data_IF_845645158092
#
_entry.id   IF_845645158092
#
_cell.length_a   1.000
_cell.length_b   1.000
_cell.length_c   1.000
_cell.angle_alpha   90.00
_cell.angle_beta   90.00
_cell.angle_gamma   90.00
#
_symmetry.space_group_name_H-M   'P 1'
#
loop_
_entity.id
_entity.type
_entity.pdbx_description
1 polymer ?
#
# COMPACT_ATOMS: atom_id res chain seq x y z
N UNK A 1 -20.54 22.85 8.16
CA UNK A 1 -19.44 21.89 8.41
C UNK A 1 -18.96 22.59 10.28
N UNK A 2 -19.09 21.27 10.33
CA UNK A 2 -18.81 21.20 12.19
C UNK A 2 -17.41 21.48 12.20
N UNK A 3 -16.95 22.43 12.56
CA UNK A 3 -15.42 22.31 13.05
C UNK A 3 -14.87 21.02 13.90
N UNK A 4 -14.48 20.36 13.66
CA UNK A 4 -13.50 19.19 13.91
C UNK A 4 -12.52 19.74 15.27
N UNK A 5 -12.63 19.51 16.42
CA UNK A 5 -12.42 19.84 17.70
C UNK A 5 -11.45 18.82 17.54
N UNK A 6 -9.63 19.86 17.80
CA UNK A 6 -8.75 19.11 17.82
C UNK A 6 -8.66 18.34 18.77
N UNK A 7 -9.15 18.42 19.79
CA UNK A 7 -9.26 17.12 21.22
C UNK A 7 -9.74 15.62 20.59
N UNK A 8 -10.91 16.05 19.36
CA UNK A 8 -11.11 14.70 19.14
C UNK A 8 -10.10 13.76 17.95
N UNK A 9 -8.48 14.80 17.24
CA UNK A 9 -8.03 13.71 16.41
C UNK A 9 -7.04 13.11 17.30
N UNK A 10 -6.54 13.42 18.74
CA UNK A 10 -5.99 12.50 19.67
C UNK A 10 -6.98 11.72 20.30
N UNK A 11 -8.23 11.67 20.16
CA UNK A 11 -8.95 11.18 21.34
C UNK A 11 -8.82 9.42 21.19
N UNK A 12 -8.06 8.63 19.90
CA UNK A 12 -7.64 7.41 20.59
C UNK A 12 -6.85 7.02 21.53
N UNK A 13 -5.77 7.85 21.56
CA UNK A 13 -4.81 7.72 22.19
C UNK A 13 -5.12 7.52 23.65
N UNK A 14 -6.34 7.78 24.08
CA UNK A 14 -6.83 7.45 25.30
C UNK A 14 -6.96 6.10 25.82
N UNK A 15 -7.01 5.59 24.72
CA UNK A 15 -7.46 3.85 24.58
C UNK A 15 -5.98 3.11 24.68
N UNK A 16 -5.77 2.76 25.82
CA UNK A 16 -4.40 1.48 26.60
C UNK A 16 -3.84 1.11 25.21
N UNK A 17 -4.58 0.17 24.33
CA UNK A 17 -4.80 -0.76 23.27
C UNK A 17 -3.76 0.16 22.27
N UNK A 18 -4.32 0.75 21.95
CA UNK A 18 -4.00 2.05 20.87
C UNK A 18 -2.84 2.94 20.93
N UNK A 19 -2.68 3.23 22.41
CA UNK A 19 -1.54 3.70 22.92
C UNK A 19 0.27 3.31 22.41
N UNK A 20 -0.11 1.54 22.47
CA UNK A 20 0.97 0.94 22.42
C UNK A 20 0.53 0.46 21.10
N UNK A 21 -0.25 0.07 20.13
CA UNK A 21 -0.40 -0.03 18.41
C UNK A 21 0.43 0.48 17.76
N UNK A 22 -0.48 2.13 17.95
CA UNK A 22 0.40 3.15 17.35
C UNK A 22 2.05 3.41 17.49
N UNK A 23 2.44 3.17 17.88
CA UNK A 23 3.96 3.65 18.13
C UNK A 23 4.45 2.68 17.60
N UNK A 24 3.76 1.44 18.12
CA UNK A 24 4.29 0.28 17.34
C UNK A 24 4.25 -0.04 15.77
N UNK A 25 3.15 0.27 15.32
CA UNK A 25 2.90 0.30 13.68
C UNK A 25 3.91 1.57 13.05
N UNK A 26 3.87 2.69 13.92
CA UNK A 26 5.04 3.61 12.96
C UNK A 26 6.28 3.35 13.04
N UNK A 27 7.13 2.36 13.85
CA UNK A 27 8.95 2.16 13.99
C UNK A 27 8.18 0.45 12.81
N UNK A 28 7.66 -0.07 12.88
CA UNK A 28 7.33 -1.12 11.76
C UNK A 28 7.91 -0.60 10.31
N UNK A 29 6.50 0.63 10.28
CA UNK A 29 6.42 1.20 8.80
C UNK A 29 7.98 1.81 8.65
N UNK A 30 8.46 2.53 9.20
CA UNK A 30 9.95 3.40 9.06
C UNK A 30 10.69 2.42 8.91
N UNK A 31 10.97 1.07 9.85
CA UNK A 31 12.28 0.14 9.49
C UNK A 31 11.80 -0.46 8.28
N UNK A 32 10.31 -0.68 7.84
CA UNK A 32 9.98 -1.05 6.41
C UNK A 32 10.32 -0.46 5.12
N UNK A 33 9.84 0.81 5.30
CA UNK A 33 10.72 1.67 4.28
C UNK A 33 11.85 1.91 4.46
N UNK A 34 13.05 2.36 5.43
CA UNK A 34 14.61 1.70 5.13
C UNK A 34 14.93 0.92 4.59
N UNK A 35 14.46 -0.65 5.42
CA UNK A 35 14.72 -2.11 4.58
C UNK A 35 14.69 -2.19 2.91
N UNK A 36 13.30 -1.47 2.74
CA UNK A 36 13.17 -2.20 1.77
C UNK A 36 13.68 -0.76 0.29
N UNK A 37 14.31 0.68 0.64
CA UNK A 37 15.37 1.08 0.23
C UNK A 37 17.21 0.58 0.40
N UNK A 38 17.39 0.30 1.33
CA UNK A 38 18.54 -0.16 1.66
C UNK A 38 19.48 -1.07 0.82
N UNK A 39 18.01 -2.21 0.87
CA UNK A 39 18.39 -3.26 0.05
C UNK A 39 18.17 -3.42 -1.58
N UNK A 40 16.87 -2.70 -1.72
CA UNK A 40 16.76 -2.18 -3.26
C UNK A 40 18.57 -1.50 -3.68
N UNK A 41 18.85 -0.83 -2.72
CA UNK A 41 19.84 -0.07 -3.14
C UNK A 41 21.07 -1.27 -3.35
N UNK A 42 21.58 -1.99 -2.27
CA UNK A 42 22.06 -3.32 -2.20
C UNK A 42 22.30 -3.94 -3.65
N UNK A 43 21.11 -4.89 -3.95
CA UNK A 43 21.12 -5.56 -4.64
C UNK A 43 21.53 -4.53 -6.04
N UNK A 44 20.99 -3.20 -5.99
CA UNK A 44 21.10 -2.64 -7.62
C UNK A 44 22.75 -2.55 -7.52
N UNK A 45 23.60 -2.44 -6.15
CA UNK A 45 24.50 -1.77 -6.54
C UNK A 45 25.72 -2.80 -6.37
N UNK A 46 25.30 -3.74 -5.94
CA UNK A 46 26.39 -5.24 -5.70
C UNK A 46 26.06 -6.08 -7.23
N UNK A 47 25.28 -6.28 -7.68
CA UNK A 47 24.59 -7.03 -8.81
C UNK A 47 24.98 -6.05 -9.92
N UNK A 48 24.44 -4.95 -10.33
CA UNK A 48 24.14 -4.51 -11.39
C UNK A 48 23.14 -4.71 -12.55
N UNK A 49 22.64 -5.83 -11.65
CA UNK A 49 21.17 -6.31 -12.43
C UNK A 49 20.11 -5.94 -12.42
N UNK A 50 18.91 -5.24 -13.49
CA UNK A 50 17.76 -4.56 -12.87
C UNK A 50 16.81 -5.78 -12.69
N UNK A 51 16.89 -7.06 -13.33
CA UNK A 51 16.02 -8.21 -13.42
C UNK A 51 16.20 -8.72 -12.13
N UNK A 52 17.32 -8.64 -11.15
CA UNK A 52 17.63 -9.26 -9.65
C UNK A 52 17.14 -8.14 -8.70
N UNK A 53 16.87 -6.77 -9.01
CA UNK A 53 16.31 -5.74 -8.39
C UNK A 53 14.68 -6.00 -8.63
N UNK A 54 14.17 -6.02 -9.63
CA UNK A 54 12.77 -6.11 -10.15
C UNK A 54 12.31 -7.43 -9.47
N UNK A 55 12.86 -8.62 -9.10
CA UNK A 55 12.90 -9.81 -8.65
C UNK A 55 12.77 -9.84 -7.18
N UNK A 56 13.56 -9.05 -6.76
CA UNK A 56 13.48 -8.21 -4.82
C UNK A 56 12.35 -7.62 -4.79
N UNK A 57 11.66 -6.93 -5.58
CA UNK A 57 10.63 -6.15 -5.47
C UNK A 57 9.47 -6.81 -5.29
N UNK A 58 9.69 -7.95 -6.46
CA UNK A 58 8.13 -8.79 -6.71
C UNK A 58 7.90 -10.04 -5.64
N UNK A 59 9.16 -10.20 -5.05
CA UNK A 59 9.29 -11.38 -3.66
C UNK A 59 8.83 -10.63 -2.56
N UNK A 60 8.50 -9.56 -2.45
CA UNK A 60 8.26 -8.34 -1.58
C UNK A 60 6.31 -8.76 -1.35
N UNK A 61 5.99 -8.91 -2.59
CA UNK A 61 4.74 -9.36 -2.72
C UNK A 61 4.18 -10.62 -2.28
N UNK A 62 4.95 -11.56 -2.38
CA UNK A 62 4.39 -13.12 -2.45
C UNK A 62 3.17 -13.44 -1.49
N UNK A 63 3.42 -12.60 -0.23
CA UNK A 63 2.10 -12.49 0.93
C UNK A 63 1.09 -12.39 0.40
N UNK A 64 0.45 -12.06 -0.55
CA UNK A 64 -0.04 -11.29 -1.36
C UNK A 64 -1.16 -12.50 -1.35
N UNK A 65 -0.83 -13.47 -1.89
CA UNK A 65 -1.11 -15.01 -2.44
C UNK A 65 -1.50 -15.79 -1.02
N UNK A 66 -1.16 -15.51 0.18
CA UNK A 66 -1.70 -16.03 1.48
C UNK A 66 -2.07 -15.40 2.08
N UNK A 67 -3.35 -14.29 1.53
CA UNK A 67 -3.49 -13.52 2.49
C UNK A 67 -4.85 -13.94 2.97
N UNK A 68 -5.83 -15.32 2.51
CA UNK A 68 -6.57 -16.00 3.17
C UNK A 68 -6.12 -16.82 4.00
N UNK A 69 -5.05 -17.54 4.37
CA UNK A 69 -4.51 -18.22 4.83
C UNK A 69 -4.41 -17.16 6.13
N UNK A 70 -4.00 -15.77 6.12
CA UNK A 70 -3.34 -15.33 7.45
C UNK A 70 -4.76 -14.65 7.87
N UNK A 71 -5.73 -14.15 7.26
CA UNK A 71 -7.07 -14.41 8.06
C UNK A 71 -7.57 -15.48 9.23
N UNK A 72 -7.66 -16.89 8.16
CA UNK A 72 -7.88 -17.79 9.18
C UNK A 72 -7.07 -18.29 10.51
N UNK A 73 -5.85 -17.85 9.75
CA UNK A 73 -4.59 -17.95 10.96
C UNK A 73 -5.26 -16.53 11.98
N UNK A 74 -5.68 -15.47 11.88
CA UNK A 74 -5.63 -14.47 12.56
C UNK A 74 -6.82 -14.91 13.33
N UNK A 75 -8.16 -15.51 13.12
CA UNK A 75 -9.07 -16.15 13.71
C UNK A 75 -8.79 -16.79 14.97
N UNK A 76 -7.91 -17.41 14.72
CA UNK A 76 -7.42 -19.01 15.62
C UNK A 76 -6.48 -18.57 16.69
N UNK A 77 -5.82 -17.43 16.30
CA UNK A 77 -4.41 -17.40 17.01
C UNK A 77 -4.87 -15.71 17.92
N UNK A 78 -5.93 -15.18 17.30
CA UNK A 78 -5.97 -13.62 17.59
C UNK A 78 -5.48 -12.98 16.87
N UNK A 79 -5.67 -11.28 16.44
CA UNK A 79 -4.88 -10.45 16.16
C UNK A 79 -3.72 -9.86 16.70
N UNK A 80 -3.61 -9.80 17.84
CA UNK A 80 -2.25 -9.35 18.59
C UNK A 80 -1.13 -10.56 18.59
N UNK A 81 -1.67 -11.78 18.50
CA UNK A 81 -1.11 -12.95 19.06
C UNK A 81 -0.54 -13.01 16.89
N UNK A 82 -0.97 -12.89 16.73
CA UNK A 82 -0.77 -12.82 15.12
C UNK A 82 0.39 -11.41 14.61
N UNK A 83 0.24 -10.51 14.79
CA UNK A 83 0.86 -9.68 14.94
C UNK A 83 2.71 -9.54 15.39
N UNK A 84 2.66 -10.35 16.74
CA UNK A 84 3.65 -10.53 17.28
C UNK A 84 4.27 -11.17 16.69
N UNK A 85 3.52 -13.05 16.14
CA UNK A 85 4.83 -13.77 15.05
C UNK A 85 5.13 -12.83 14.13
N UNK A 86 4.40 -11.73 13.55
CA UNK A 86 5.02 -11.10 12.31
C UNK A 86 5.78 -10.35 12.89
N UNK A 87 6.06 -9.74 13.55
CA UNK A 87 7.12 -8.60 14.22
C UNK A 87 8.06 -9.09 14.56
N UNK A 88 8.05 -10.28 15.52
CA UNK A 88 9.04 -10.91 15.60
C UNK A 88 9.74 -12.01 14.36
N UNK A 89 9.17 -12.27 13.38
CA UNK A 89 9.45 -12.27 11.89
C UNK A 89 10.30 -11.69 11.21
N UNK A 90 10.07 -10.13 11.39
CA UNK A 90 10.94 -9.28 10.66
C UNK A 90 11.92 -8.40 11.87
N UNK A 91 12.33 -8.87 12.84
CA UNK A 91 13.00 -8.45 13.73
C UNK A 91 14.46 -9.57 13.85
N UNK A 92 13.88 -10.89 13.35
CA UNK A 92 14.54 -11.96 13.30
C UNK A 92 15.36 -11.78 11.56
N UNK A 93 14.89 -11.78 10.42
CA UNK A 93 15.36 -11.39 9.56
C UNK A 93 16.11 -10.09 9.85
N UNK A 94 15.74 -8.78 9.96
CA UNK A 94 16.32 -7.68 10.19
C UNK A 94 17.86 -8.09 11.03
N UNK A 95 17.98 -8.87 12.03
CA UNK A 95 18.79 -9.24 12.89
C UNK A 95 20.10 -9.99 12.13
N UNK A 96 19.09 -11.08 11.39
CA UNK A 96 20.15 -12.00 10.34
C UNK A 96 21.06 -11.20 9.03
N UNK A 97 20.00 -10.45 8.79
CA UNK A 97 21.08 -8.97 7.97
C UNK A 97 22.01 -8.10 8.07
N UNK A 98 22.20 -7.76 9.83
CA UNK A 98 22.57 -7.00 10.59
C UNK A 98 24.15 -8.01 10.78
N UNK A 99 23.65 -9.02 11.33
CA UNK A 99 24.83 -10.26 11.42
C UNK A 99 26.15 -9.93 10.29
N UNK A 100 25.29 -10.53 9.13
CA UNK A 100 25.59 -10.78 7.90
C UNK A 100 26.11 -9.96 6.95
N UNK A 101 25.69 -8.57 7.26
CA UNK A 101 26.45 -7.44 7.02
C UNK A 101 27.75 -7.21 7.71
N UNK A 102 27.78 -7.28 9.51
CA UNK A 102 28.97 -6.89 10.03
C UNK A 102 29.99 -8.40 9.91
N UNK A 103 29.47 -8.89 9.16
CA UNK A 103 30.42 -10.28 9.09
C UNK A 103 31.15 -10.70 7.56
N UNK A 104 30.46 -9.62 6.72
CA UNK A 104 31.05 -9.29 5.29
C UNK A 104 30.68 -10.01 4.58
N UNK A 105 29.57 -11.08 5.07
CA UNK A 105 29.02 -12.37 4.40
C UNK A 105 27.72 -12.08 3.59
N UNK A 106 27.43 -10.77 3.14
CA UNK A 106 26.04 -10.33 3.20
C UNK A 106 26.18 -10.55 1.66
N UNK A 107 25.12 -11.39 0.86
CA UNK A 107 25.54 -11.60 -0.74
C UNK A 107 23.74 -11.28 -0.98
N UNK A 108 23.68 -10.58 -2.07
CA UNK A 108 22.06 -11.05 -3.11
C UNK A 108 21.24 -11.61 -2.67
N UNK A 109 21.56 -13.28 -3.05
CA UNK A 109 20.85 -14.46 -2.93
C UNK A 109 20.36 -14.22 -1.41
N UNK A 110 21.13 -13.85 -0.78
CA UNK A 110 20.51 -13.96 0.96
C UNK A 110 19.34 -13.40 1.37
N UNK A 111 19.58 -11.87 0.28
CA UNK A 111 18.85 -10.58 0.56
C UNK A 111 17.51 -10.79 -0.20
N UNK A 112 17.98 -11.33 -1.24
CA UNK A 112 16.54 -12.27 -1.79
C UNK A 112 15.70 -13.18 -1.42
N UNK A 113 16.09 -14.26 -0.60
CA UNK A 113 15.44 -15.13 0.64
C UNK A 113 14.56 -14.36 1.39
N UNK A 114 15.32 -13.64 1.72
CA UNK A 114 14.51 -12.47 2.70
C UNK A 114 13.54 -11.99 2.11
N UNK A 115 13.68 -11.23 1.49
CA UNK A 115 12.76 -10.73 0.69
C UNK A 115 11.50 -11.77 0.11
N UNK A 116 11.89 -12.51 -0.23
CA UNK A 116 10.93 -13.67 -0.29
C UNK A 116 10.01 -14.22 1.29
N UNK A 117 10.81 -14.68 2.23
CA UNK A 117 10.46 -14.55 3.51
C UNK A 117 9.36 -13.80 4.43
N UNK A 118 10.25 -12.26 3.82
CA UNK A 118 9.52 -11.06 4.42
C UNK A 118 8.53 -10.77 3.87
N UNK A 119 8.21 -11.15 2.60
CA UNK A 119 6.90 -10.67 1.31
C UNK A 119 5.59 -11.78 1.72
N UNK A 120 6.33 -12.55 2.22
CA UNK A 120 5.25 -13.57 2.66
C UNK A 120 4.14 -12.98 3.82
N UNK A 121 5.36 -12.41 4.81
CA UNK A 121 4.58 -12.01 5.48
C UNK A 121 3.40 -10.61 5.97
N UNK A 122 4.30 -9.62 5.11
CA UNK A 122 4.17 -7.88 5.05
C UNK A 122 2.89 -7.49 4.66
N UNK A 123 2.28 -8.06 3.21
CA UNK A 123 1.21 -7.63 2.74
C UNK A 123 0.23 -7.94 4.04
N UNK A 124 0.20 -9.00 4.70
CA UNK A 124 -0.71 -9.35 5.52
C UNK A 124 -0.91 -8.50 7.21
N UNK A 125 0.00 -7.78 7.32
CA UNK A 125 0.57 -6.94 8.75
C UNK A 125 -0.57 -6.05 8.53
N UNK A 126 -0.63 -5.58 7.53
CA UNK A 126 -1.91 -3.91 7.17
C UNK A 126 -2.88 -4.53 7.54
N UNK A 127 -3.68 -5.71 7.22
CA UNK A 127 -4.94 -6.48 7.17
C UNK A 127 -4.99 -6.45 8.61
N UNK A 128 -3.88 -7.09 9.36
CA UNK A 128 -4.17 -7.30 10.69
C UNK A 128 -4.38 -6.03 11.71
N UNK A 129 -3.39 -5.78 11.27
CA UNK A 129 -3.37 -3.98 12.04
C UNK A 129 -4.86 -3.40 11.86
N UNK A 130 -5.39 -3.02 10.89
CA UNK A 130 -6.77 -3.10 10.50
C UNK A 130 -7.75 -3.65 11.49
N UNK A 131 -7.55 -4.75 11.52
CA UNK A 131 -8.81 -5.28 12.10
C UNK A 131 -8.30 -5.15 13.22
N UNK A 132 -7.10 -5.27 14.22
CA UNK A 132 -6.90 -5.12 15.85
C UNK A 132 -7.61 -3.63 16.20
N UNK A 133 -7.69 -3.04 14.92
CA UNK A 133 -7.95 -1.28 15.18
C UNK A 133 -9.08 -1.47 15.14
N UNK A 134 -10.26 -2.20 14.41
CA UNK A 134 -11.58 -2.48 14.91
C UNK A 134 -12.20 -2.90 16.03
N UNK A 135 -11.22 -4.19 16.51
CA UNK A 135 -11.60 -4.61 17.53
C UNK A 135 -11.91 -3.88 18.89
N UNK A 136 -10.90 -2.90 18.96
CA UNK A 136 -10.11 -2.66 19.96
C UNK A 136 -10.32 -1.12 20.49
N UNK A 137 -10.64 -0.62 19.36
CA UNK A 137 -11.59 0.91 19.27
C UNK A 137 -12.81 1.16 19.33
N UNK A 138 -13.23 1.88 20.09
CA UNK A 138 -14.72 2.29 20.11
C UNK A 138 -14.98 2.89 19.08
N UNK A 139 -16.27 3.06 18.61
CA UNK A 139 -16.55 3.04 17.33
C UNK A 139 -16.68 4.70 17.16
N UNK A 140 -16.66 5.46 18.08
CA UNK A 140 -16.29 6.76 18.31
C UNK A 140 -15.02 7.48 17.89
N UNK A 141 -14.01 6.52 17.92
CA UNK A 141 -12.67 6.77 17.90
C UNK A 141 -11.81 6.55 16.87
N UNK A 142 -12.60 5.36 16.30
CA UNK A 142 -12.35 4.88 14.66
C UNK A 142 -11.86 5.42 13.74
N UNK A 143 -12.78 6.39 13.53
CA UNK A 143 -12.26 7.27 12.54
C UNK A 143 -10.73 7.76 12.76
N UNK A 144 -10.96 8.68 13.68
CA UNK A 144 -9.38 9.24 14.56
C UNK A 144 -8.33 8.18 14.32
N UNK A 145 -8.34 6.83 14.85
CA UNK A 145 -7.09 6.15 15.16
C UNK A 145 -6.91 5.41 13.52
N UNK A 146 -7.91 5.44 12.30
CA UNK A 146 -7.44 4.92 11.10
C UNK A 146 -6.89 5.96 10.23
N UNK A 147 -7.06 7.33 10.62
CA UNK A 147 -6.76 8.43 10.26
C UNK A 147 -5.04 8.49 10.36
N UNK A 148 -5.04 8.75 12.01
CA UNK A 148 -3.31 8.41 12.26
C UNK A 148 -2.74 7.20 12.17
N UNK A 149 -3.47 6.25 12.04
CA UNK A 149 -2.56 5.04 11.11
C UNK A 149 -2.52 5.45 9.38
N UNK A 150 -3.43 5.83 8.65
CA UNK A 150 -3.08 6.64 7.82
C UNK A 150 -1.65 7.13 7.46
N UNK A 151 -1.79 8.54 8.36
CA UNK A 151 -0.56 9.82 8.54
C UNK A 151 0.76 8.69 8.68
N UNK A 152 0.99 8.08 9.63
CA UNK A 152 1.92 6.73 9.93
C UNK A 152 2.65 6.21 8.54
N UNK A 153 1.47 5.80 7.90
CA UNK A 153 2.27 5.12 7.01
C UNK A 153 2.82 5.77 5.67
N UNK A 154 2.08 7.29 5.61
CA UNK A 154 2.65 7.87 4.58
C UNK A 154 3.88 9.01 5.27
N UNK A 155 3.86 9.23 6.82
CA UNK A 155 5.35 9.90 7.20
C UNK A 155 6.56 8.65 6.75
N UNK A 156 6.11 7.43 7.41
CA UNK A 156 7.10 6.58 7.09
C UNK A 156 7.50 6.13 5.45
N UNK A 157 6.67 6.45 4.97
CA UNK A 157 7.37 6.39 3.27
C UNK A 157 8.73 7.73 2.89
N UNK A 158 8.06 8.99 3.19
CA UNK A 158 9.20 9.88 3.53
C UNK A 158 10.60 9.75 4.60
N UNK A 159 9.94 10.21 5.34
CA UNK A 159 10.96 9.97 6.62
C UNK A 159 11.61 8.86 6.41
N UNK A 160 11.11 7.43 6.60
CA UNK A 160 11.84 6.15 6.38
C UNK A 160 12.74 5.76 5.15
N UNK A 161 12.43 6.27 3.83
CA UNK A 161 13.14 6.76 2.65
C UNK A 161 14.44 7.48 2.85
N UNK A 162 14.14 8.70 2.98
CA UNK A 162 15.16 9.44 3.71
C UNK A 162 16.37 9.02 4.60
N UNK A 163 16.05 8.87 6.00
CA UNK A 163 16.80 8.19 6.83
C UNK A 163 17.41 6.59 6.77
N UNK A 164 16.73 5.76 5.98
CA UNK A 164 17.23 4.58 5.28
C UNK A 164 18.33 5.14 4.26
N UNK A 165 18.52 6.05 3.22
CA UNK A 165 19.04 6.62 2.52
C UNK A 165 20.58 6.99 3.34
N UNK A 166 20.41 8.23 4.29
CA UNK A 166 21.06 8.66 4.63
C UNK A 166 21.99 7.82 5.63
N UNK A 167 21.40 6.96 6.71
CA UNK A 167 22.09 6.11 7.20
C UNK A 167 22.60 4.98 6.44
N UNK A 168 22.14 4.47 5.50
CA UNK A 168 23.51 3.75 4.33
C UNK A 168 24.11 3.90 3.95
N UNK A 169 24.04 5.67 3.61
CA UNK A 169 25.47 6.15 2.79
C UNK A 169 26.23 6.75 3.88
N UNK A 170 25.76 7.21 5.05
CA UNK A 170 26.98 7.77 6.09
C UNK A 170 27.09 6.67 6.86
N UNK A 171 26.83 5.27 7.18
CA UNK A 171 27.14 4.57 8.23
C UNK A 171 27.31 3.57 7.50
N UNK A 172 27.44 3.09 6.43
CA UNK A 172 27.04 1.44 5.53
C UNK A 172 26.42 1.01 6.60
N UNK A 173 25.58 -0.16 5.59
CA UNK A 173 24.75 -1.31 5.63
C UNK A 173 24.48 -1.80 6.89
N UNK A 174 25.42 -2.56 7.60
CA UNK A 174 25.62 -3.21 8.54
C UNK A 174 25.00 -2.05 9.67
N UNK A 175 25.62 -0.96 10.28
CA UNK A 175 25.25 -0.02 11.25
C UNK A 175 23.76 0.43 10.73
N UNK A 176 23.36 0.90 9.73
CA UNK A 176 22.21 1.05 9.14
C UNK A 176 21.27 -0.21 9.95
N UNK A 177 21.11 -1.34 9.48
CA UNK A 177 20.59 -2.15 9.80
C UNK A 177 20.46 -2.84 11.23
N UNK A 178 21.47 -1.91 12.15
CA UNK A 178 20.98 -1.40 13.82
C UNK A 178 19.51 -0.84 14.16
N UNK A 179 19.65 -0.03 13.18
CA UNK A 179 18.68 1.17 13.63
C UNK A 179 17.24 -0.02 13.54
N UNK A 180 17.63 -0.55 12.04
CA UNK A 180 16.04 -1.47 11.34
C UNK A 180 15.74 -2.23 12.34
N UNK A 181 16.82 -3.25 13.00
CA UNK A 181 16.45 -4.25 13.87
C UNK A 181 16.03 -3.96 14.95
N UNK A 182 16.23 -2.46 15.77
CA UNK A 182 16.01 -1.64 16.68
C UNK A 182 14.33 -1.35 16.63
N UNK A 183 14.22 -1.09 15.76
CA UNK A 183 12.81 -0.54 15.44
C UNK A 183 11.48 -2.24 15.51
N UNK A 184 12.13 -2.93 14.80
CA UNK A 184 11.65 -4.03 14.87
C UNK A 184 11.12 -5.04 16.10
N UNK A 185 12.27 -4.88 16.96
CA UNK A 185 12.59 -5.39 18.39
C UNK A 185 11.74 -4.11 19.39
N UNK A 186 11.49 -3.33 19.43
CA UNK A 186 10.79 -2.06 19.63
C UNK A 186 9.50 -2.08 19.64
N UNK A 187 8.85 -2.26 18.34
CA UNK A 187 7.69 -2.63 17.15
C UNK A 187 7.11 -3.64 18.60
N UNK A 188 7.67 -5.02 18.12
CA UNK A 188 7.74 -6.16 18.45
C UNK A 188 7.24 -5.85 20.45
N UNK A 189 8.25 -5.89 21.19
CA UNK A 189 7.95 -4.86 22.41
C UNK A 189 6.69 -4.56 22.58
N UNK A 190 6.52 -3.31 21.98
CA UNK A 190 5.24 -2.31 22.02
C UNK A 190 4.37 -3.36 21.59
N UNK A 191 4.22 -4.35 21.30
CA UNK A 191 2.96 -5.26 20.72
C UNK A 191 2.61 -5.66 22.20
N UNK A 192 2.76 -6.27 22.69
CA UNK A 192 2.16 -7.14 24.05
C UNK A 192 2.01 -5.73 25.38
N UNK A 193 2.16 -4.91 25.40
CA UNK A 193 0.80 -4.24 25.69
C UNK A 193 -0.48 -3.12 25.36
N UNK A 194 -0.60 -4.48 23.47
CA UNK A 194 -2.21 -4.05 23.25
C UNK A 194 -2.75 -5.04 23.69
N UNK A 195 -4.25 -4.82 23.74
CA UNK A 195 -5.34 -5.92 24.34
C UNK A 195 -5.53 -6.50 23.54
N UNK A 196 -5.43 -8.03 24.26
CA UNK A 196 -6.26 -9.35 23.22
C UNK A 196 -7.29 -9.20 22.77
N UNK A 197 -7.83 -8.19 21.97
CA UNK A 197 -8.92 -7.93 21.33
C UNK A 197 -10.54 -9.05 21.76
N UNK A 198 -10.81 -8.73 23.29
CA UNK A 198 -12.35 -8.76 23.36
C UNK A 198 -13.55 -8.43 22.28
N UNK A 199 -14.22 -8.81 21.29
CA UNK A 199 -15.38 -7.86 20.52
C UNK A 199 -15.95 -7.31 21.52
N UNK A 200 -15.67 -6.09 21.01
CA UNK A 200 -16.48 -5.31 22.24
C UNK A 200 -18.16 -5.35 22.15
N UNK A 201 -18.62 -5.89 23.23
CA UNK A 201 -19.92 -5.99 23.18
C UNK A 201 -20.78 -5.13 22.73
N UNK A 202 -21.61 -5.14 21.72
CA UNK A 202 -22.69 -3.87 21.11
C UNK A 202 -23.08 -3.49 22.44
N UNK A 203 -23.50 -2.48 22.76
CA UNK A 203 -24.43 -1.51 23.73
C UNK A 203 -25.97 -1.33 23.29
N UNK A 204 -25.56 -1.26 22.00
CA UNK A 204 -27.08 -1.27 21.59
C UNK A 204 -27.54 -2.99 21.26
N UNK A 205 -26.74 -4.27 20.96
CA UNK A 205 -26.99 -5.23 21.33
C UNK A 205 -28.11 -5.43 22.59
N UNK A 206 -28.88 -4.29 23.01
CA UNK A 206 -29.91 -4.48 24.35
C UNK A 206 -30.51 -5.85 24.17
N UNK A 207 -30.27 -6.92 25.50
CA UNK A 207 -30.43 -7.82 26.03
C UNK A 207 -32.18 -7.65 25.81
N UNK A 208 -32.89 -8.54 24.99
CA UNK A 208 -34.58 -8.33 25.13
C UNK A 208 -33.83 -9.57 26.23
N UNK A 209 -34.64 -9.70 27.20
CA UNK A 209 -34.93 -11.14 28.02
C UNK A 209 -35.49 -12.05 26.70
N UNK A 210 -34.88 -13.35 26.36
CA UNK A 210 -35.92 -14.27 25.94
C UNK A 210 -35.52 -14.89 24.50
N UNK A 211 -34.38 -14.15 23.63
CA UNK A 211 -34.19 -14.97 22.62
C UNK A 211 -32.36 -15.35 22.52
N UNK A 212 -33.08 -16.48 22.71
CA UNK A 212 -31.14 -17.70 23.31
C UNK A 212 -30.77 -17.30 21.80
N UNK A 213 -29.25 -17.37 21.97
CA UNK A 213 -28.00 -17.38 21.04
C UNK A 213 -28.84 -17.83 19.29
N UNK A 214 -29.10 -17.02 18.75
CA UNK A 214 -28.98 -17.76 17.87
C UNK A 214 -27.80 -18.46 17.09
N UNK A 215 -27.84 -19.44 16.71
CA UNK A 215 -27.15 -20.53 16.42
C UNK A 215 -26.17 -19.24 14.73
N UNK A 216 -24.95 -19.21 15.15
CA UNK A 216 -24.00 -18.47 14.02
C UNK A 216 -23.96 -19.04 13.25
N UNK A 217 -25.03 -19.04 12.14
CA UNK A 217 -24.84 -19.74 10.47
C UNK A 217 -22.92 -20.09 10.55
N UNK A 218 -22.71 -20.94 9.69
CA UNK A 218 -21.42 -21.16 9.57
C UNK A 218 -21.41 -19.78 8.73
N UNK A 219 -19.82 -19.59 8.84
CA UNK A 219 -19.77 -17.62 7.83
C UNK A 219 -18.67 -19.04 6.68
N UNK A 220 -19.92 -18.14 5.45
CA UNK A 220 -19.36 -19.41 3.76
C UNK A 220 -18.07 -18.85 3.91
N UNK A 221 -17.49 -19.73 3.62
CA UNK A 221 -15.87 -20.52 3.03
C UNK A 221 -15.86 -18.90 2.34
N UNK A 222 -13.99 -18.27 2.90
CA UNK A 222 -13.65 -17.26 2.24
C UNK A 222 -13.46 -17.17 0.79
N UNK A 223 -13.80 -18.58 -0.05
CA UNK A 223 -13.82 -18.21 -1.28
C UNK A 223 -14.72 -18.84 -1.91
N UNK A 224 -15.85 -18.63 -1.25
CA UNK A 224 -17.70 -18.59 -1.75
C UNK A 224 -17.74 -16.69 -1.62
N UNK A 225 -17.19 -15.88 -0.18
CA UNK A 225 -17.25 -14.42 -0.38
C UNK A 225 -16.44 -13.99 -1.36
N UNK A 226 -15.57 -14.43 -1.54
CA UNK A 226 -14.95 -13.67 -2.56
C UNK A 226 -15.30 -14.05 -4.00
N UNK A 227 -16.10 -15.15 -4.55
CA UNK A 227 -16.52 -15.71 -5.92
C UNK A 227 -17.64 -14.63 -5.66
N UNK A 228 -18.25 -14.54 -5.06
CA UNK A 228 -19.60 -13.41 -4.77
C UNK A 228 -19.61 -11.98 -4.83
N UNK A 229 -18.12 -11.66 -4.06
CA UNK A 229 -17.34 -10.55 -4.64
C UNK A 229 -16.99 -10.05 -6.33
N UNK A 230 -16.52 -11.47 -6.60
CA UNK A 230 -16.15 -11.32 -7.97
C UNK A 230 -17.32 -10.82 -9.11
N UNK A 231 -18.12 -11.97 -8.62
CA UNK A 231 -19.36 -11.92 -9.86
C UNK A 231 -20.61 -10.68 -9.21
N UNK A 232 -20.36 -9.94 -8.00
CA UNK A 232 -21.09 -8.85 -7.78
C UNK A 232 -20.70 -7.64 -8.84
N UNK A 233 -18.94 -7.76 -8.37
CA UNK A 233 -18.24 -6.95 -9.56
C UNK A 233 -18.41 -7.03 -10.54
N UNK A 234 -18.48 -8.13 -11.25
CA UNK A 234 -18.19 -8.29 -13.06
C UNK A 234 -19.89 -7.85 -13.77
N UNK A 235 -20.82 -8.13 -12.70
CA UNK A 235 -22.10 -7.81 -13.25
C UNK A 235 -22.66 -6.03 -13.52
N UNK A 236 -21.57 -5.60 -12.75
CA UNK A 236 -21.39 -3.75 -12.57
C UNK A 236 -20.16 -3.32 -13.30
N UNK A 237 -20.96 -2.68 -14.84
CA UNK A 237 -19.91 -2.02 -15.58
C UNK A 237 -18.96 -0.99 -15.14
N UNK A 238 -19.61 -0.09 -14.11
CA UNK A 238 -18.57 0.86 -13.42
C UNK A 238 -17.46 0.22 -12.37
N UNK A 239 -18.30 -0.47 -11.68
CA UNK A 239 -16.98 -1.16 -10.74
C UNK A 239 -15.85 -2.52 -11.85
N UNK A 240 -16.30 -3.02 -13.02
CA UNK A 240 -15.84 -3.54 -13.25
C UNK A 240 -14.52 -2.76 -14.54
N UNK A 241 -14.81 -1.23 -14.92
CA UNK A 241 -13.74 -0.26 -15.54
C UNK A 241 -12.93 -0.30 -14.31
N UNK A 242 -13.82 0.40 -13.31
CA UNK A 242 -12.57 0.30 -11.70
C UNK A 242 -11.77 -0.68 -11.64
N UNK A 243 -11.30 -2.29 -11.53
CA UNK A 243 -11.02 -2.09 -11.36
C UNK A 243 -10.15 -3.18 -12.28
N UNK A 244 -10.26 -3.04 -13.84
CA UNK A 244 -9.70 -3.04 -14.74
C UNK A 244 -8.61 -1.74 -14.87
N UNK A 245 -8.88 -0.69 -14.60
CA UNK A 245 -7.94 0.48 -13.94
C UNK A 245 -7.19 0.12 -13.18
N UNK A 246 -7.52 -0.36 -11.98
CA UNK A 246 -6.74 -0.92 -10.41
C UNK A 246 -5.40 -1.80 -11.01
N UNK A 247 -6.21 -2.68 -11.82
CA UNK A 247 -5.14 -3.35 -12.18
C UNK A 247 -4.04 -3.02 -12.75
N UNK A 248 -4.66 -2.35 -14.10
CA UNK A 248 -3.26 -1.73 -15.03
C UNK A 248 -2.28 -1.10 -14.39
N UNK A 249 -2.74 -0.03 -13.55
CA UNK A 249 -1.88 0.71 -12.60
C UNK A 249 -0.86 -0.47 -12.25
N UNK A 250 -1.25 -1.23 -11.42
CA UNK A 250 -0.27 -1.77 -11.13
C UNK A 250 0.60 -2.94 -11.91
N UNK A 251 0.45 -3.28 -13.16
CA UNK A 251 0.69 -3.78 -14.03
C UNK A 251 2.00 -2.80 -14.79
N UNK A 252 1.26 -1.60 -15.04
CA UNK A 252 2.19 -0.82 -15.67
C UNK A 252 3.08 0.40 -14.94
N UNK A 253 2.16 1.25 -14.01
CA UNK A 253 2.52 2.26 -13.62
C UNK A 253 3.60 2.24 -12.17
N UNK A 254 2.86 1.35 -11.23
CA UNK A 254 3.89 1.27 -9.92
C UNK A 254 5.16 0.41 -10.26
N UNK A 255 5.55 -0.64 -11.19
CA UNK A 255 6.69 -0.64 -11.16
C UNK A 255 7.86 0.32 -11.24
N UNK A 256 7.75 1.28 -11.73
CA UNK A 256 8.73 2.36 -11.91
C UNK A 256 8.66 2.61 -10.61
N UNK A 257 8.14 2.62 -9.10
CA UNK A 257 8.89 3.12 -8.35
C UNK A 257 9.72 2.09 -7.68
N UNK A 258 9.56 0.36 -7.92
CA UNK A 258 10.68 -0.24 -8.09
C UNK A 258 11.80 -0.04 -8.62
N UNK A 259 11.87 0.52 -9.85
CA UNK A 259 12.66 0.53 -10.98
C UNK A 259 13.43 1.93 -9.90
N UNK A 260 13.51 3.01 -8.82
CA UNK A 260 13.88 4.25 -8.68
C UNK A 260 15.33 3.75 -8.23
N UNK A 261 15.77 2.69 -7.71
CA UNK A 261 17.26 2.81 -7.60
C UNK A 261 18.44 2.10 -8.75
N UNK A 262 17.55 1.38 -9.61
CA UNK A 262 18.05 1.39 -11.55
C UNK A 262 18.49 3.21 -11.62
N UNK A 263 17.05 3.44 -11.51
CA UNK A 263 17.31 5.35 -12.00
C UNK A 263 18.09 6.15 -11.38
N UNK A 264 18.30 6.09 -10.17
CA UNK A 264 18.83 6.74 -9.08
C UNK A 264 20.58 6.21 -9.67
N UNK A 265 20.98 5.43 -9.90
CA UNK A 265 22.47 4.57 -10.14
C UNK A 265 22.58 4.81 -11.45
N UNK A 266 21.87 4.28 -12.30
CA UNK A 266 22.38 4.40 -14.28
C UNK A 266 22.08 5.13 -14.71
N UNK A 267 20.82 6.20 -14.48
CA UNK A 267 20.53 7.28 -15.40
C UNK A 267 20.96 8.49 -14.61
N UNK A 268 21.36 8.57 -13.55
CA UNK A 268 21.64 10.37 -12.68
C UNK A 268 22.87 9.95 -11.91
N UNK A 269 23.35 9.05 -11.85
CA UNK A 269 24.70 8.74 -11.76
C UNK A 269 24.80 9.25 -10.09
N UNK A 270 23.76 8.88 -9.14
CA UNK A 270 23.49 9.12 -7.79
C UNK A 270 23.74 8.22 -6.79
N UNK A 271 24.05 8.32 -5.70
CA UNK A 271 24.31 7.16 -4.47
C UNK A 271 23.16 7.09 -3.96
N UNK A 272 22.88 6.63 -2.66
CA UNK A 272 22.04 6.02 -1.93
C UNK A 272 21.41 7.31 -1.37
N UNK A 273 21.55 8.78 -0.99
CA UNK A 273 21.21 9.44 -0.65
C UNK A 273 20.27 10.15 -1.75
N UNK A 274 20.57 9.90 -3.33
CA UNK A 274 20.10 10.61 -4.18
C UNK A 274 18.89 9.74 -4.76
N UNK A 275 18.96 8.51 -4.27
CA UNK A 275 17.59 7.35 -4.14
C UNK A 275 16.53 8.47 -3.26
N UNK A 276 17.16 8.33 -2.31
CA UNK A 276 16.23 8.50 -0.96
C UNK A 276 15.59 9.61 -1.86
N UNK A 277 16.24 11.00 -1.89
CA UNK A 277 15.09 12.12 -2.77
C UNK A 277 14.16 11.80 -3.57
N UNK A 278 15.20 10.85 -4.40
CA UNK A 278 13.67 10.34 -5.57
C UNK A 278 12.23 9.73 -4.86
N UNK A 279 12.78 9.04 -3.79
CA UNK A 279 11.62 8.24 -3.31
C UNK A 279 10.94 9.07 -2.15
N UNK A 280 11.36 10.03 -1.60
CA UNK A 280 11.13 11.44 -1.06
C UNK A 280 9.82 12.13 -1.41
N UNK A 281 10.71 12.49 -2.79
CA UNK A 281 10.19 13.52 -4.10
C UNK A 281 8.43 12.88 -4.02
N UNK A 282 8.26 11.35 -4.60
CA UNK A 282 7.10 10.73 -5.07
C UNK A 282 6.23 10.74 -4.18
N UNK A 283 6.83 10.00 -2.84
CA UNK A 283 5.93 10.21 -1.66
C UNK A 283 5.23 11.73 -1.13
N UNK A 284 6.39 12.57 -0.96
CA UNK A 284 5.89 14.05 -0.91
C UNK A 284 4.76 14.25 -1.79
N UNK A 285 5.11 14.17 -2.62
CA UNK A 285 3.56 14.51 -3.77
C UNK A 285 2.35 14.20 -3.75
N UNK A 286 2.20 12.24 -3.32
CA UNK A 286 1.45 11.62 -2.60
C UNK A 286 0.38 12.33 -1.60
N UNK A 287 1.07 12.83 -0.77
CA UNK A 287 0.76 13.27 0.30
C UNK A 287 0.62 14.53 0.22
N UNK A 288 0.74 15.48 -0.59
CA UNK A 288 0.26 16.61 -1.05
C UNK A 288 -0.81 16.25 -2.01
N UNK A 289 -1.29 15.54 -2.66
CA UNK A 289 -2.60 15.03 -3.52
C UNK A 289 -3.54 14.05 -2.78
N UNK A 290 -3.05 13.74 -1.25
CA UNK A 290 -4.05 13.72 -0.54
C UNK A 290 -4.29 14.52 0.44
N UNK A 291 -3.66 15.86 1.25
CA UNK A 291 -4.09 16.72 1.61
C UNK A 291 -5.04 17.64 0.71
N UNK A 292 -4.76 17.74 -0.48
CA UNK A 292 -5.58 18.50 -1.22
C UNK A 292 -7.11 17.90 -1.89
N UNK A 293 -7.24 17.05 -1.30
CA UNK A 293 -8.55 15.78 -2.00
C UNK A 293 -9.33 16.10 -0.39
N UNK A 294 -8.59 15.98 0.77
CA UNK A 294 -8.78 16.54 2.39
C UNK A 294 -9.88 18.00 1.60
N UNK A 295 -9.02 18.77 1.66
CA UNK A 295 -9.33 20.49 1.61
C UNK A 295 -10.06 20.72 0.84
N UNK A 296 -10.13 19.90 -0.45
CA UNK A 296 -11.12 20.43 -1.27
C UNK A 296 -12.48 19.62 -1.19
N UNK A 297 -12.34 18.53 -0.79
CA UNK A 297 -13.67 17.72 -0.10
C UNK A 297 -13.69 16.43 -1.21
N UNK A 298 -12.55 16.11 -2.04
CA UNK A 298 -12.45 15.49 -3.35
C UNK A 298 -13.11 16.19 -4.39
N UNK A 299 -12.80 15.12 -5.98
CA UNK A 299 -13.55 15.61 -6.62
C UNK A 299 -15.14 15.43 -6.83
N UNK A 300 -15.76 16.01 -7.50
CA UNK A 300 -17.47 15.96 -7.63
C UNK A 300 -17.86 14.94 -8.21
N UNK A 301 -17.19 14.35 -9.38
CA UNK A 301 -16.97 13.10 -10.28
C UNK A 301 -15.91 12.21 -9.92
N UNK A 302 -15.70 11.22 -9.25
CA UNK A 302 -14.57 10.03 -8.87
C UNK A 302 -14.53 9.49 -10.37
N UNK A 303 -15.57 8.85 -10.74
CA UNK A 303 -15.50 8.30 -11.97
C UNK A 303 -14.28 9.19 -13.41
N UNK A 304 -14.83 10.40 -13.49
CA UNK A 304 -14.09 10.99 -14.64
C UNK A 304 -12.67 11.59 -13.91
N UNK A 305 -12.21 11.50 -12.67
CA UNK A 305 -11.25 11.92 -11.91
C UNK A 305 -10.26 10.65 -12.02
N UNK A 306 -10.91 9.56 -11.77
CA UNK A 306 -10.16 8.16 -11.74
C UNK A 306 -9.32 8.22 -13.00
N UNK A 307 -9.63 8.35 -14.32
CA UNK A 307 -9.63 8.46 -15.76
C UNK A 307 -8.70 9.39 -15.59
N UNK A 308 -8.75 10.60 -15.80
CA UNK A 308 -8.02 11.74 -16.01
C UNK A 308 -7.19 11.37 -15.60
N UNK A 309 -6.64 11.58 -13.84
CA UNK A 309 -5.51 11.45 -13.31
C UNK A 309 -4.79 10.03 -13.44
N UNK A 310 -5.48 8.96 -13.81
CA UNK A 310 -4.68 8.00 -14.57
C UNK A 310 -4.30 8.28 -15.51
N UNK A 311 -4.62 8.96 -16.61
CA UNK A 311 -3.65 9.42 -18.06
C UNK A 311 -2.91 10.40 -17.74
N UNK A 312 -3.17 11.38 -16.79
CA UNK A 312 -1.82 12.19 -16.43
C UNK A 312 -0.65 11.73 -15.49
N UNK A 313 -1.14 10.39 -14.64
CA UNK A 313 -0.19 9.53 -14.28
C UNK A 313 0.93 8.89 -15.27
N UNK A 314 0.05 9.01 -16.26
CA UNK A 314 0.89 8.22 -17.48
C UNK A 314 1.81 8.97 -18.25
N UNK A 315 1.06 10.22 -18.59
CA UNK A 315 1.64 11.22 -19.15
C UNK A 315 2.95 11.23 -18.34
N UNK A 316 3.28 11.73 -16.96
CA UNK A 316 4.14 12.49 -16.26
C UNK A 316 5.24 11.30 -16.01
N UNK A 317 4.53 9.64 -15.94
CA UNK A 317 5.81 8.63 -16.07
C UNK A 317 6.78 8.62 -17.35
N UNK A 318 5.56 8.75 -18.60
CA UNK A 318 6.48 8.94 -19.60
C UNK A 318 7.52 10.32 -19.67
N UNK A 319 6.97 11.05 -19.74
CA UNK A 319 7.54 12.47 -19.20
C UNK A 319 9.16 11.77 -18.33
N UNK A 320 9.30 11.50 -17.46
CA UNK A 320 10.21 10.71 -16.29
C UNK A 320 11.14 9.85 -16.95
N UNK A 321 11.11 8.95 -17.52
CA UNK A 321 11.51 8.20 -19.10
C UNK A 321 12.60 9.27 -19.73
N UNK A 322 12.28 10.07 -20.01
CA UNK A 322 13.77 11.16 -20.56
C UNK A 322 13.68 12.26 -19.88
N UNK A 323 13.94 12.19 -18.47
CA UNK A 323 14.68 13.24 -18.11
C UNK A 323 15.50 12.58 -17.34
N UNK A 324 17.02 13.62 -17.65
CA UNK A 324 18.47 13.17 -17.78
C UNK A 324 18.41 13.80 -16.31
N UNK A 325 18.41 14.86 -15.61
CA UNK A 325 18.65 15.52 -14.43
C UNK A 325 17.77 15.18 -13.50
N UNK A 326 19.02 14.58 -12.55
CA UNK A 326 18.08 14.67 -11.01
C UNK A 326 17.12 15.45 -10.35
N UNK A 327 17.51 16.72 -10.21
CA UNK A 327 16.45 18.08 -9.88
C UNK A 327 14.90 18.15 -10.49
N UNK A 328 15.44 17.74 -12.15
CA UNK A 328 13.79 17.14 -13.05
C UNK A 328 13.04 16.37 -12.49
N UNK A 329 13.60 14.98 -12.33
CA UNK A 329 13.47 13.86 -11.74
C UNK A 329 12.29 13.83 -10.54
N UNK A 330 12.97 14.80 -9.38
CA UNK A 330 12.69 15.00 -8.63
C UNK A 330 10.84 15.49 -8.15
N UNK A 331 11.32 16.82 -9.21
CA UNK A 331 10.27 17.73 -9.85
C UNK A 331 8.82 17.11 -10.15
N UNK A 332 8.76 16.08 -11.44
CA UNK A 332 8.43 15.25 -12.23
C UNK A 332 7.81 14.30 -11.07
N UNK A 333 8.43 13.55 -10.41
CA UNK A 333 7.94 12.66 -9.63
C UNK A 333 7.14 13.38 -8.36
N UNK A 334 7.39 14.01 -8.19
CA UNK A 334 6.12 15.08 -6.98
C UNK A 334 4.66 14.84 -8.10
N UNK A 335 5.22 15.53 -8.84
CA UNK A 335 3.56 15.71 -9.51
C UNK A 335 2.78 14.41 -9.79
N UNK A 336 3.98 13.64 -10.28
CA UNK A 336 3.42 12.35 -10.28
C UNK A 336 2.57 12.07 -8.86
N UNK A 337 3.46 11.74 -7.81
CA UNK A 337 2.84 11.34 -6.61
C UNK A 337 1.79 12.03 -6.42
N UNK A 338 1.91 13.11 -6.79
CA UNK A 338 -0.30 13.96 -6.91
C UNK A 338 -1.32 13.66 -6.84
N UNK A 339 -0.68 13.45 -8.64
CA UNK A 339 -1.64 12.58 -10.01
C UNK A 339 -1.98 11.48 -9.62
N UNK A 340 -1.19 10.59 -8.94
CA UNK A 340 -1.64 9.66 -8.46
C UNK A 340 -2.04 9.07 -7.37
N UNK A 341 -2.21 9.81 -5.87
CA UNK A 341 -3.12 9.87 -5.01
C UNK A 341 -3.93 10.44 -5.28
N UNK A 342 -4.55 11.28 -6.31
CA UNK A 342 -5.74 11.66 -6.67
C UNK A 342 -6.65 10.49 -7.26
N UNK A 343 -5.82 9.83 -8.24
CA UNK A 343 -6.16 8.60 -8.96
C UNK A 343 -6.71 7.56 -8.45
N UNK A 344 -5.90 7.43 -7.15
CA UNK A 344 -6.24 5.99 -6.26
C UNK A 344 -7.48 6.03 -5.07
N UNK A 345 -7.28 7.59 -4.79
CA UNK A 345 -8.56 7.69 -3.92
C UNK A 345 -9.70 7.96 -4.72
N UNK A 346 -10.29 8.53 -6.35
CA UNK A 346 -10.81 8.55 -7.12
C UNK A 346 -11.33 7.04 -7.22
N UNK A 347 -10.79 6.23 -7.41
CA UNK A 347 -10.88 5.03 -7.69
C UNK A 347 -11.30 3.83 -6.08
N UNK A 348 -10.75 4.22 -5.01
CA UNK A 348 -11.44 3.87 -3.89
C UNK A 348 -12.72 4.48 -3.81
N UNK A 349 -12.78 5.69 -4.07
CA UNK A 349 -14.59 6.30 -3.86
C UNK A 349 -15.46 5.68 -4.66
N UNK A 350 -15.03 5.60 -5.71
CA UNK A 350 -15.97 5.36 -7.35
C UNK A 350 -16.58 3.50 -6.57
N UNK A 351 -15.58 3.10 -6.30
CA UNK A 351 -15.98 1.51 -5.92
C UNK A 351 -16.86 1.80 -4.42
N UNK A 352 -16.34 2.09 -3.73
CA UNK A 352 -17.04 2.04 -2.39
C UNK A 352 -18.88 2.89 -2.63
N UNK A 353 -18.69 3.91 -3.06
CA UNK A 353 -20.50 4.82 -3.50
C UNK A 353 -20.90 3.61 -4.70
N UNK A 354 -20.44 3.17 -5.42
CA UNK A 354 -21.25 2.09 -6.63
C UNK A 354 -21.36 0.43 -5.05
N UNK A 355 -20.75 0.44 -4.27
CA UNK A 355 -21.24 -0.93 -3.80
C UNK A 355 -21.94 -0.65 -2.75
N UNK A 356 -23.05 -1.67 -2.65
CA UNK A 356 -23.82 -1.98 -1.56
C UNK A 356 -23.38 -2.10 -0.24
N UNK A 357 -24.07 -1.51 0.81
CA UNK A 357 -23.50 -1.68 1.98
C UNK A 357 -22.63 -2.75 2.48
N UNK A 358 -23.57 -4.13 2.33
CA UNK A 358 -23.53 -5.72 2.59
C UNK A 358 -22.13 -6.17 1.60
N UNK A 359 -21.82 -5.51 0.43
CA UNK A 359 -20.90 -6.33 -0.37
C UNK A 359 -19.52 -5.20 -0.64
N UNK A 360 -19.49 -4.18 0.09
CA UNK A 360 -18.33 -3.09 -0.04
C UNK A 360 -16.66 -3.72 0.66
N UNK A 361 -16.94 -4.41 1.55
CA UNK A 361 -16.02 -5.42 1.84
C UNK A 361 -15.44 -6.24 1.34
N UNK A 362 -16.33 -7.43 0.32
CA UNK A 362 -16.44 -7.84 -0.39
C UNK A 362 -15.73 -7.58 -1.67
N UNK A 363 -15.94 -6.52 -2.52
CA UNK A 363 -15.43 -5.70 -3.28
C UNK A 363 -14.13 -5.04 -2.96
N UNK A 364 -13.63 -4.52 -2.07
CA UNK A 364 -12.35 -4.12 -1.63
C UNK A 364 -11.38 -5.51 -1.27
N UNK A 365 -12.35 -6.54 -1.22
CA UNK A 365 -11.23 -7.56 -1.35
C UNK A 365 -10.85 -7.82 -2.64
N UNK A 366 -11.85 -8.11 -3.66
CA UNK A 366 -11.70 -8.01 -5.09
C UNK A 366 -11.05 -7.09 -5.13
N UNK A 367 -10.55 -6.16 -5.06
CA UNK A 367 -9.51 -4.94 -5.28
C UNK A 367 -8.14 -5.25 -5.04
N UNK A 368 -8.17 -5.94 -4.08
CA UNK A 368 -6.50 -6.67 -3.28
C UNK A 368 -5.58 -7.49 -4.77
N UNK A 369 -6.96 -8.14 -5.62
CA UNK A 369 -6.38 -9.26 -6.62
C UNK A 369 -5.65 -8.21 -7.78
N UNK A 370 -5.96 -6.96 -8.14
CA UNK A 370 -6.05 -5.95 -8.91
C UNK A 370 -4.35 -5.81 -8.38
N UNK A 371 -3.66 -5.63 -6.95
CA UNK A 371 -2.07 -5.93 -6.71
C UNK A 371 -0.98 -6.83 -7.40
N UNK A 372 -1.61 -8.25 -7.73
CA UNK A 372 -1.10 -9.24 -8.79
C UNK A 372 -0.71 -8.90 -9.57
N UNK A 373 -1.25 -7.55 -10.57
CA UNK A 373 -0.47 -6.95 -11.58
C UNK A 373 1.16 -6.27 -11.44
N UNK A 374 1.25 -6.36 -9.97
CA UNK A 374 2.68 -5.36 -9.50
C UNK A 374 3.92 -6.16 -10.01
N UNK A 375 3.81 -7.93 -8.90
CA UNK A 375 5.11 -8.32 -9.36
C UNK A 375 5.24 -8.92 -10.85
N UNK A 376 3.59 -8.91 -11.59
CA UNK A 376 4.28 -9.38 -13.13
C UNK A 376 4.85 -8.11 -14.10
N UNK A 377 4.22 -6.94 -13.52
CA UNK A 377 4.79 -5.53 -13.95
C UNK A 377 6.62 -5.46 -13.53
N UNK A 378 6.92 -5.66 -12.21
CA UNK A 378 7.81 -5.83 -12.08
C UNK A 378 9.01 -6.76 -12.60
N UNK A 379 8.57 -8.03 -13.30
CA UNK A 379 9.21 -9.07 -13.49
C UNK A 379 9.32 -8.34 -15.38
N UNK A 380 8.23 -8.11 -15.68
CA UNK A 380 8.32 -7.64 -17.29
C UNK A 380 9.64 -6.43 -17.46
N UNK A 381 8.90 -5.34 -16.14
CA UNK A 381 10.06 -4.23 -17.21
C UNK A 381 11.73 -4.28 -16.81
N UNK A 382 11.77 -5.27 -15.81
CA UNK A 382 13.73 -6.15 -15.34
C UNK A 382 13.95 -6.24 -16.68
N UNK A 383 12.99 -7.28 -17.01
CA UNK A 383 13.19 -8.27 -18.80
C UNK A 383 13.18 -6.96 -19.84
N UNK A 384 12.40 -5.98 -19.79
CA UNK A 384 12.36 -4.75 -21.25
C UNK A 384 13.58 -3.77 -21.10
N UNK A 385 14.14 -3.57 -19.83
CA UNK A 385 15.29 -2.74 -19.41
C UNK A 385 16.42 -3.50 -20.17
N UNK A 386 16.60 -4.22 -20.17
CA UNK A 386 17.80 -5.65 -20.65
C UNK A 386 17.75 -5.48 -21.94
N UNK A 387 16.47 -5.24 -22.74
CA UNK A 387 16.54 -5.44 -24.11
C UNK A 387 16.24 -4.05 -24.67
N UNK A 388 15.78 -3.12 -24.50
CA UNK A 388 15.08 -1.66 -24.65
C UNK A 388 15.63 -0.67 -23.66
N UNK A 389 16.36 -0.67 -22.94
CA UNK A 389 16.54 0.07 -21.94
C UNK A 389 15.54 0.77 -21.24
N UNK A 390 15.57 1.51 -19.98
CA UNK A 390 14.80 2.27 -19.53
C UNK A 390 13.64 3.16 -20.03
N UNK A 391 13.78 4.09 -20.81
CA UNK A 391 13.19 5.14 -21.78
C UNK A 391 12.50 3.87 -22.38
N UNK A 392 12.95 2.97 -22.99
CA UNK A 392 12.19 2.24 -24.12
C UNK A 392 10.73 1.52 -23.47
N UNK A 393 10.94 0.61 -21.95
CA UNK A 393 10.47 0.48 -21.08
C UNK A 393 9.34 1.25 -20.76
N UNK A 394 10.08 2.47 -20.19
CA UNK A 394 8.75 3.28 -19.67
C UNK A 394 7.11 3.84 -20.57
N UNK A 395 8.57 3.85 -21.87
CA UNK A 395 7.61 4.47 -23.15
C UNK A 395 5.71 3.50 -23.91
N UNK A 396 6.81 2.14 -23.38
CA UNK A 396 5.81 0.81 -24.07
C UNK A 396 4.94 0.64 -22.56
N UNK A 397 5.33 0.66 -21.31
CA UNK A 397 4.33 0.99 -20.23
C UNK A 397 3.48 1.70 -19.85
N UNK A 398 3.70 3.15 -20.23
CA UNK A 398 3.29 4.59 -20.18
C UNK A 398 2.08 4.51 -21.93
N UNK A 399 2.72 3.96 -23.08
CA UNK A 399 1.86 4.42 -24.24
C UNK A 399 0.70 3.35 -23.61
N UNK A 400 0.91 2.21 -23.33
CA UNK A 400 -0.03 0.92 -23.14
C UNK A 400 -1.17 1.74 -22.41
N UNK A 401 -0.57 1.66 -20.84
CA UNK A 401 -1.50 2.60 -19.68
C UNK A 401 -2.13 3.22 -20.70
N UNK A 402 -1.95 4.72 -21.31
CA UNK A 402 -2.73 5.58 -21.66
C UNK A 402 -4.02 4.99 -22.53
N UNK A 403 -3.11 4.54 -23.64
CA UNK A 403 -3.97 3.67 -24.51
C UNK A 403 -5.19 2.74 -24.03
N UNK A 404 -4.84 2.12 -23.09
CA UNK A 404 -6.01 1.53 -22.23
C UNK A 404 -6.29 1.88 -21.50
N UNK A 405 -6.08 3.42 -20.46
CA UNK A 405 -7.01 3.97 -20.16
C UNK A 405 -7.35 4.74 -20.75
N UNK A 406 -7.86 5.19 -21.72
CA UNK A 406 -8.82 5.38 -22.81
C UNK A 406 -9.80 4.44 -23.20
N UNK A 407 -9.56 3.40 -23.94
CA UNK A 407 -10.14 2.43 -24.25
C UNK A 407 -10.93 2.43 -22.78
N UNK A 408 -10.84 1.88 -21.52
CA UNK A 408 -11.92 1.65 -20.60
C UNK A 408 -12.42 3.16 -20.38
N UNK A 409 -12.43 4.24 -20.76
CA UNK A 409 -12.55 5.40 -20.35
C UNK A 409 -14.02 5.31 -21.57
N UNK A 410 -13.84 5.46 -22.39
CA UNK A 410 -14.51 5.24 -24.23
C UNK A 410 -15.53 3.52 -23.67
N UNK A 411 -14.83 2.74 -23.60
CA UNK A 411 -16.17 1.37 -23.50
C UNK A 411 -17.17 1.46 -22.17
N UNK A 412 -16.85 2.41 -20.78
CA UNK A 412 -17.79 2.38 -20.01
C UNK A 412 -18.15 3.79 -20.00
N UNK A 413 -17.87 4.65 -20.97
CA UNK A 413 -18.48 5.90 -21.62
C UNK A 413 -19.99 6.08 -20.45
N UNK A 414 -20.85 5.80 -20.39
CA UNK A 414 -22.40 5.75 -20.08
C UNK A 414 -21.96 5.78 -18.33
N UNK A 415 -21.13 4.73 -17.98
CA UNK A 415 -20.66 4.63 -16.55
C UNK A 415 -19.68 6.09 -15.94
N UNK A 416 -18.80 5.71 -16.60
CA UNK A 416 -17.75 7.24 -16.42
C UNK A 416 -18.17 8.55 -16.49
N UNK A 417 -18.65 8.90 -17.86
CA UNK A 417 -19.28 10.60 -18.30
C UNK A 417 -20.51 10.56 -18.16
N UNK A 418 -21.54 9.84 -17.83
CA UNK A 418 -22.67 10.14 -17.27
C UNK A 418 -23.15 11.15 -16.41
N UNK A 419 -23.74 12.35 -16.94
CA UNK A 419 -24.61 13.31 -16.17
C UNK A 419 -25.42 12.81 -14.82
N UNK A 420 -25.13 13.16 -14.10
CA UNK A 420 -26.37 13.07 -12.95
C UNK A 420 -27.56 13.12 -13.28
N UNK A 421 -28.20 14.09 -13.98
CA UNK A 421 -29.09 14.54 -14.36
C UNK A 421 -30.28 13.03 -14.50
N UNK A 422 -29.93 11.98 -14.96
CA UNK A 422 -30.80 10.64 -15.01
C UNK A 422 -30.92 9.64 -13.99
N UNK A 423 -30.70 10.09 -12.38
CA UNK A 423 -30.89 8.92 -11.38
C UNK A 423 -31.27 9.45 -10.02
N UNK A 424 -31.92 10.36 -10.09
CA UNK A 424 -32.62 11.14 -8.96
C UNK A 424 -34.53 11.43 -9.51
N UNK A 425 -34.88 10.39 -9.65
CA UNK A 425 -36.42 10.35 -10.26
C UNK A 425 -36.49 8.88 -9.01
N UNK A 426 -37.38 9.06 -7.79
CA UNK A 426 -38.11 8.13 -7.07
C UNK A 426 -38.75 7.49 -8.24
N UNK A 427 -39.02 6.47 -8.81
CA UNK A 427 -40.16 5.46 -9.70
C UNK A 427 -40.60 5.07 -8.09
N UNK A 428 -41.76 5.61 -7.87
CA UNK A 428 -43.11 5.42 -6.91
C UNK A 428 -43.50 4.81 -8.10
N UNK A 429 -44.43 3.95 -8.30
CA UNK A 429 -45.51 2.96 -8.49
C UNK A 429 -45.46 2.00 -7.91
#
# INVERSE_FOLDING_TARGET
MKRTDPSLTFAPLRVRSFRFQWPADLLTSWAFEMETLILGWYVMVDTGSVLLLTTFGSLQLLGTLAAPMFGVLGDRLGGRAMLCGMRASYALLAASLMILSFADMLTPAYVLVVAALGGIVRPNDQVMRNALIGDTIPRDHLMGAVGMSRTTMDSARVAGALAGATLSATLGIGRAYVFVTMFYLASFALTFGVSRGRPVPDPSAGALPGRGAAPSLPRPSSWREMLDGLLYVWARPRMLATMWLAFLVNLTAYPTSGLLPYVARNIYGADANGLGWLVAGFSFGALLGSIGMVVTGGPRHPERSMVVYTAIWYALLLAFGYVTTMTAGIAVLIVTGIAQSIAMISMSTSLLSAADSRFRGRVMGVRMLAVYGMPLGLMAAGALIERIGFPGTITVFSVMGLALTGLIGAKWRSSVWAHESLQQAPRWR
#
